data_IF_662269908951
#
_entry.id   IF_662269908951
#
_cell.length_a   1.000
_cell.length_b   1.000
_cell.length_c   1.000
_cell.angle_alpha   90.00
_cell.angle_beta   90.00
_cell.angle_gamma   90.00
#
_symmetry.space_group_name_H-M   'P 1'
#
loop_
_entity.id
_entity.type
_entity.pdbx_description
1 polymer ?
#
# COMPACT_ATOMS: atom_id res chain seq x y z
N UNK A 1 39.26 43.82 -25.12
CA UNK A 1 38.80 42.24 -25.00
C UNK A 1 38.86 41.47 -23.52
N UNK A 2 37.98 41.32 -23.43
CA UNK A 2 36.34 41.94 -23.32
C UNK A 2 36.16 41.79 -21.72
N UNK A 3 35.79 42.37 -20.68
CA UNK A 3 35.27 42.68 -19.38
C UNK A 3 34.16 42.28 -19.64
N UNK A 4 33.54 42.36 -20.61
CA UNK A 4 32.38 42.22 -20.87
C UNK A 4 31.94 40.85 -20.93
N UNK A 5 32.37 39.86 -21.41
CA UNK A 5 32.07 38.50 -21.43
C UNK A 5 32.04 37.65 -19.65
N UNK A 6 32.95 38.14 -19.07
CA UNK A 6 32.65 37.69 -17.19
C UNK A 6 31.54 38.14 -16.90
N UNK A 7 30.90 39.27 -17.37
CA UNK A 7 29.36 39.93 -16.67
C UNK A 7 27.93 39.09 -17.14
N UNK A 8 28.08 38.68 -18.29
CA UNK A 8 27.19 37.86 -18.92
C UNK A 8 27.17 36.33 -18.43
N UNK A 9 27.71 35.68 -17.62
CA UNK A 9 27.52 34.64 -16.79
C UNK A 9 26.93 34.75 -15.30
N UNK A 10 26.69 36.21 -14.92
CA UNK A 10 26.37 36.44 -13.80
C UNK A 10 24.62 36.66 -13.90
N UNK A 11 24.22 36.22 -14.98
CA UNK A 11 22.50 36.58 -15.37
C UNK A 11 21.29 35.32 -16.28
N UNK A 12 21.58 34.46 -15.62
CA UNK A 12 20.71 33.44 -15.44
C UNK A 12 20.17 32.31 -14.09
N UNK A 13 21.00 32.86 -12.94
CA UNK A 13 20.28 32.15 -11.72
C UNK A 13 18.87 33.10 -11.26
N UNK A 14 18.01 33.09 -12.20
CA UNK A 14 16.34 33.25 -11.88
C UNK A 14 16.30 32.30 -10.49
N UNK A 15 15.59 33.13 -9.59
CA UNK A 15 15.30 31.71 -8.35
C UNK A 15 14.81 30.70 -8.76
N UNK A 16 15.70 29.18 -8.99
CA UNK A 16 15.27 28.43 -8.41
C UNK A 16 14.05 28.36 -7.57
N UNK A 17 12.82 28.47 -7.71
CA UNK A 17 11.86 28.65 -6.83
C UNK A 17 11.16 27.27 -6.28
N UNK A 18 12.23 27.38 -5.17
CA UNK A 18 12.29 25.68 -4.55
C UNK A 18 11.04 25.36 -4.21
N UNK A 19 10.61 24.06 -4.67
CA UNK A 19 9.47 23.57 -4.04
C UNK A 19 8.92 23.90 -2.73
N UNK A 20 7.91 24.55 -2.51
CA UNK A 20 6.92 24.71 -1.24
C UNK A 20 6.44 23.76 -0.68
N UNK A 21 6.68 22.55 0.30
CA UNK A 21 5.67 21.72 1.26
C UNK A 21 5.55 21.95 1.97
N UNK A 22 4.21 21.90 1.97
CA UNK A 22 3.16 21.62 2.92
C UNK A 22 2.78 20.09 3.79
N UNK A 23 1.73 20.43 4.68
CA UNK A 23 1.58 19.46 4.82
C UNK A 23 0.06 18.35 4.01
N UNK A 24 0.29 17.36 4.04
CA UNK A 24 -1.07 16.94 3.60
C UNK A 24 -2.37 17.29 4.39
N UNK A 25 -3.58 18.07 4.10
CA UNK A 25 -4.66 18.10 5.07
C UNK A 25 -5.77 17.30 4.15
N UNK A 26 -6.45 16.89 4.56
CA UNK A 26 -7.55 16.33 3.93
C UNK A 26 -9.08 16.74 4.39
N UNK A 27 -9.75 17.05 3.72
CA UNK A 27 -11.27 17.44 3.62
C UNK A 27 -11.76 16.28 3.70
N UNK A 28 -13.13 16.08 4.67
CA UNK A 28 -13.80 15.35 3.75
C UNK A 28 -15.15 15.70 3.81
N UNK A 29 -15.51 15.44 2.24
CA UNK A 29 -16.64 15.74 2.02
C UNK A 29 -18.21 15.19 2.56
N UNK A 30 -19.09 15.16 2.65
CA UNK A 30 -20.55 14.72 3.06
C UNK A 30 -21.62 15.42 2.24
N UNK A 31 -22.30 14.42 2.09
CA UNK A 31 -24.00 14.98 1.73
C UNK A 31 -24.97 14.73 2.30
N UNK A 32 -25.99 15.28 1.94
CA UNK A 32 -27.20 15.26 3.22
C UNK A 32 -28.05 13.72 3.43
N UNK A 33 -28.26 13.04 1.72
CA UNK A 33 -28.57 11.95 1.90
C UNK A 33 -28.08 10.59 2.41
N UNK A 34 -26.39 10.60 3.13
CA UNK A 34 -25.76 9.58 3.58
C UNK A 34 -25.78 9.35 4.82
N UNK A 35 -26.36 7.48 5.36
CA UNK A 35 -25.95 7.35 6.40
C UNK A 35 -24.65 7.34 6.95
N UNK A 36 -24.61 8.60 7.90
CA UNK A 36 -23.35 8.66 8.78
C UNK A 36 -22.81 7.18 8.75
N UNK A 37 -21.60 7.24 8.28
CA UNK A 37 -20.27 6.34 9.30
C UNK A 37 -21.07 6.33 10.99
N UNK A 38 -20.78 5.27 11.38
CA UNK A 38 -20.78 4.69 12.71
C UNK A 38 -19.45 5.33 13.83
N UNK A 39 -19.74 5.31 14.50
CA UNK A 39 -18.39 5.60 15.31
C UNK A 39 -17.24 4.53 15.52
N UNK A 40 -17.88 3.52 15.19
CA UNK A 40 -16.68 2.43 14.88
C UNK A 40 -15.73 2.37 13.85
N UNK A 41 -16.73 2.95 12.86
CA UNK A 41 -15.42 3.15 11.44
C UNK A 41 -15.16 4.32 11.00
N UNK A 42 -15.60 5.65 11.81
CA UNK A 42 -15.62 7.10 11.85
C UNK A 42 -13.94 6.96 12.73
N UNK A 43 -14.46 6.94 13.68
CA UNK A 43 -12.94 6.45 14.55
C UNK A 43 -11.80 6.44 13.98
N UNK A 44 -11.53 5.14 13.29
CA UNK A 44 -10.25 4.83 12.47
C UNK A 44 -10.35 5.54 11.19
N UNK A 45 -11.38 5.62 10.64
CA UNK A 45 -11.10 6.67 9.74
C UNK A 45 -10.22 7.83 9.54
N UNK A 46 -10.47 8.58 10.85
CA UNK A 46 -10.05 10.20 10.99
C UNK A 46 -8.66 9.83 11.90
N UNK A 47 -8.71 8.51 12.37
CA UNK A 47 -7.09 8.18 12.97
C UNK A 47 -6.45 7.96 11.60
N UNK A 48 -6.69 7.62 10.79
CA UNK A 48 -6.05 7.26 9.50
C UNK A 48 -5.85 8.66 8.78
N UNK A 49 -6.57 9.77 8.26
CA UNK A 49 -6.26 11.19 7.77
C UNK A 49 -4.94 11.45 8.83
N UNK A 50 -5.34 11.18 10.09
CA UNK A 50 -3.89 12.24 10.86
C UNK A 50 -3.15 11.34 10.79
N UNK A 51 -2.50 10.32 10.53
CA UNK A 51 -1.62 9.46 10.58
C UNK A 51 -1.04 10.06 8.92
N UNK A 52 -1.79 9.58 7.62
CA UNK A 52 -1.38 10.37 6.47
C UNK A 52 -0.80 12.10 6.35
N UNK A 53 -1.65 12.56 7.27
CA UNK A 53 -0.97 14.00 7.64
C UNK A 53 0.19 14.25 7.93
N UNK A 54 0.39 13.66 9.05
CA UNK A 54 1.80 13.90 9.54
C UNK A 54 2.51 13.29 9.02
N UNK A 55 2.69 12.40 7.98
CA UNK A 55 3.55 11.10 7.07
C UNK A 55 3.78 12.31 5.95
N UNK A 56 2.78 12.87 4.92
CA UNK A 56 2.96 13.08 3.52
C UNK A 56 2.86 14.63 3.42
N UNK A 57 3.91 14.76 2.77
CA UNK A 57 4.39 16.84 2.60
C UNK A 57 3.45 16.83 0.84
N UNK A 58 3.03 17.66 0.35
CA UNK A 58 2.23 18.12 -0.53
C UNK A 58 3.08 19.35 -0.94
N UNK A 59 3.84 19.60 -2.74
CA UNK A 59 3.77 20.03 -3.10
C UNK A 59 2.92 21.51 -3.31
N UNK A 60 3.23 22.43 -3.15
CA UNK A 60 2.35 24.04 -2.76
C UNK A 60 2.62 24.65 -4.38
N UNK A 61 3.46 24.59 -5.31
CA UNK A 61 3.81 24.97 -6.14
C UNK A 61 3.20 24.54 -7.41
N UNK A 62 2.16 23.39 -7.01
CA UNK A 62 1.08 23.15 -8.32
C UNK A 62 -0.47 23.98 -7.93
N UNK A 63 -0.30 24.90 -8.42
CA UNK A 63 -1.38 26.15 -8.42
C UNK A 63 -2.59 25.96 -8.69
N UNK A 64 -3.42 25.03 -9.34
CA UNK A 64 -4.80 24.95 -9.62
C UNK A 64 -5.58 24.37 -7.93
N UNK A 65 -6.33 25.06 -7.31
CA UNK A 65 -6.78 25.02 -6.12
C UNK A 65 -8.59 25.03 -6.60
N UNK A 66 -9.15 25.41 -7.23
CA UNK A 66 -10.77 25.47 -7.33
C UNK A 66 -11.19 24.05 -8.27
N UNK A 67 -11.95 23.90 -7.45
CA UNK A 67 -12.90 22.45 -7.86
C UNK A 67 -14.23 22.76 -8.21
N UNK A 68 -14.52 23.05 -9.45
CA UNK A 68 -15.52 23.60 -10.12
C UNK A 68 -16.82 22.48 -9.07
N UNK A 69 -17.93 22.65 -9.31
CA UNK A 69 -19.05 22.15 -8.74
C UNK A 69 -19.06 20.63 -9.83
N UNK A 70 -18.50 20.89 -11.11
CA UNK A 70 -19.34 19.71 -11.94
C UNK A 70 -18.17 18.98 -11.86
N UNK A 71 -17.30 18.69 -11.50
CA UNK A 71 -15.90 17.98 -11.12
C UNK A 71 -16.08 17.36 -10.15
N UNK A 72 -16.78 17.91 -8.76
CA UNK A 72 -17.52 17.55 -7.07
C UNK A 72 -18.25 16.53 -7.58
N UNK A 73 -20.12 16.66 -8.57
CA UNK A 73 -20.66 16.29 -9.20
C UNK A 73 -20.39 14.66 -9.54
N UNK A 74 -19.57 14.96 -10.59
CA UNK A 74 -19.52 13.72 -11.33
C UNK A 74 -18.73 12.85 -10.53
N UNK A 75 -17.12 12.82 -9.69
CA UNK A 75 -16.84 12.54 -9.09
C UNK A 75 -17.63 11.95 -7.90
N UNK A 76 -18.88 12.70 -7.19
CA UNK A 76 -19.70 11.77 -6.68
C UNK A 76 -20.55 10.74 -7.07
N UNK A 77 -20.58 11.23 -8.32
CA UNK A 77 -21.73 10.75 -9.04
C UNK A 77 -23.65 10.80 -8.74
N UNK A 78 -23.39 12.23 -7.87
CA UNK A 78 -24.11 12.86 -7.39
C UNK A 78 -24.79 14.26 -7.87
N UNK A 79 -26.19 14.78 -8.25
CA UNK A 79 -26.46 16.05 -8.35
C UNK A 79 -27.13 16.91 -7.41
N UNK A 80 -26.72 16.20 -5.74
CA UNK A 80 -26.73 17.09 -4.61
C UNK A 80 -25.44 17.55 -4.28
N UNK A 81 -26.46 18.90 -3.68
CA UNK A 81 -24.76 19.33 -3.15
C UNK A 81 -23.97 18.99 -2.20
N UNK A 82 -22.69 19.69 -1.60
CA UNK A 82 -22.00 18.72 -0.61
C UNK A 82 -22.81 19.96 0.68
N UNK A 83 -23.32 18.81 1.35
CA UNK A 83 -23.49 19.48 2.98
C UNK A 83 -22.50 20.08 3.86
N UNK A 84 -21.54 19.53 4.12
CA UNK A 84 -20.42 19.95 4.64
C UNK A 84 -19.16 19.11 4.09
N UNK A 85 -18.16 19.98 4.39
CA UNK A 85 -16.50 18.94 4.87
C UNK A 85 -16.15 19.49 6.04
N UNK A 86 -15.75 18.37 6.54
CA UNK A 86 -15.37 17.68 7.69
C UNK A 86 -13.32 18.08 7.34
N UNK A 87 -12.49 18.65 8.64
CA UNK A 87 -11.43 18.26 8.54
C UNK A 87 -10.78 18.35 10.11
N UNK A 88 -9.52 17.96 9.99
CA UNK A 88 -8.80 17.52 11.30
C UNK A 88 -8.27 18.67 11.93
N UNK A 89 -8.43 19.74 12.42
CA UNK A 89 -8.09 20.83 13.04
C UNK A 89 -6.63 20.52 13.98
N UNK A 90 -7.10 19.56 14.86
CA UNK A 90 -5.98 19.04 15.61
C UNK A 90 -6.19 17.58 15.97
N UNK A 91 -5.62 16.71 16.52
CA UNK A 91 -5.94 15.15 16.51
C UNK A 91 -7.48 14.42 17.13
N UNK A 92 -8.04 15.27 18.07
CA UNK A 92 -9.42 14.95 18.54
C UNK A 92 -10.51 16.09 18.06
N UNK A 93 -9.90 17.43 16.98
CA UNK A 93 -11.19 18.17 16.76
C UNK A 93 -11.19 18.66 15.41
N UNK A 94 -12.55 17.86 15.66
CA UNK A 94 -13.12 18.30 13.90
C UNK A 94 -13.85 19.05 13.77
N UNK A 95 -12.94 20.23 12.79
CA UNK A 95 -14.09 21.76 12.69
C UNK A 95 -15.00 20.79 11.29
N UNK A 96 -15.88 21.92 11.02
CA UNK A 96 -17.21 21.72 10.15
C UNK A 96 -16.98 22.70 9.09
N UNK A 97 -17.01 22.87 7.89
CA UNK A 97 -17.20 23.82 7.01
C UNK A 97 -18.93 23.44 5.78
N UNK A 98 -19.56 24.45 5.53
CA UNK A 98 -20.71 24.34 4.83
C UNK A 98 -20.27 25.04 3.87
N UNK A 99 -20.13 24.62 2.52
CA UNK A 99 -19.60 25.19 1.13
C UNK A 99 -20.77 26.25 0.97
N UNK A 100 -20.42 27.61 0.90
CA UNK A 100 -21.46 28.82 0.54
C UNK A 100 -21.60 29.02 -0.91
N UNK A 101 -20.55 28.60 -1.85
CA UNK A 101 -20.64 28.44 -3.19
C UNK A 101 -20.62 26.98 -3.46
N UNK A 102 -21.09 26.93 -4.73
CA UNK A 102 -21.06 25.61 -5.76
C UNK A 102 -19.47 25.44 -6.03
N UNK A 103 -18.43 26.23 -6.56
CA UNK A 103 -17.49 25.85 -6.50
C UNK A 103 -16.71 25.95 -5.21
N UNK A 104 -15.56 25.41 -5.12
CA UNK A 104 -14.82 25.32 -4.12
C UNK A 104 -13.25 25.55 -4.35
N UNK A 105 -12.87 27.13 -4.09
CA UNK A 105 -11.57 27.10 -3.65
C UNK A 105 -10.26 27.08 -2.70
N UNK A 106 -9.89 25.62 -2.65
CA UNK A 106 -9.05 25.24 -1.65
C UNK A 106 -8.16 26.19 -1.20
N UNK A 107 -7.04 27.04 -1.58
CA UNK A 107 -6.24 27.91 -1.22
C UNK A 107 -6.89 28.61 -0.35
N UNK A 108 -8.47 28.73 -0.25
CA UNK A 108 -8.84 29.66 0.90
C UNK A 108 -9.10 28.38 1.93
N UNK A 109 -9.15 27.24 1.88
CA UNK A 109 -9.23 26.24 2.83
C UNK A 109 -8.06 26.42 3.83
N UNK A 110 -8.67 24.87 5.33
CA UNK A 110 -7.87 24.93 6.46
C UNK A 110 -7.08 23.17 5.65
N UNK A 111 -7.33 22.70 4.01
CA UNK A 111 -6.76 21.30 3.59
C UNK A 111 -6.64 21.84 2.40
N UNK A 112 -5.76 21.07 1.80
CA UNK A 112 -5.60 21.07 0.21
C UNK A 112 -5.70 19.73 -0.37
N UNK A 113 -6.55 18.64 -0.31
CA UNK A 113 -7.05 17.70 -0.66
C UNK A 113 -8.48 17.23 -0.70
N UNK A 114 -9.24 17.06 -1.27
CA UNK A 114 -10.84 16.78 -0.86
C UNK A 114 -11.20 15.32 -1.12
N UNK A 115 -11.70 14.48 -0.06
CA UNK A 115 -12.01 13.41 -0.13
C UNK A 115 -13.42 13.27 -0.23
N UNK A 116 -14.31 12.82 -1.27
CA UNK A 116 -15.83 12.40 -0.76
C UNK A 116 -15.78 11.08 -0.02
N UNK A 117 -16.34 11.07 1.08
CA UNK A 117 -16.45 9.89 1.88
C UNK A 117 -18.08 9.21 1.51
N UNK A 118 -17.95 8.47 0.64
CA UNK A 118 -19.12 7.85 0.04
C UNK A 118 -19.52 6.85 0.86
N UNK A 119 -21.23 6.37 1.63
CA UNK A 119 -21.46 5.21 2.01
C UNK A 119 -22.76 4.71 1.15
N UNK A 120 -22.63 3.09 1.30
CA UNK A 120 -23.35 1.99 0.54
C UNK A 120 -23.16 2.46 -1.31
N UNK A 121 -24.47 2.39 -1.68
CA UNK A 121 -24.68 2.42 -2.79
C UNK A 121 -24.69 1.28 -4.07
N UNK A 122 -24.83 1.29 -4.99
CA UNK A 122 -24.96 -0.07 -6.07
C UNK A 122 -23.42 -0.52 -6.47
N UNK A 123 -22.63 0.18 -6.11
CA UNK A 123 -21.28 -0.50 -5.98
C UNK A 123 -21.02 -1.69 -4.88
N UNK A 124 -21.27 -0.70 -3.84
CA UNK A 124 -21.02 -1.96 -2.48
C UNK A 124 -22.74 -2.96 -2.55
N UNK A 125 -23.28 -3.15 -3.29
CA UNK A 125 -24.33 -4.17 -3.66
C UNK A 125 -23.67 -5.25 -4.84
N UNK A 126 -22.83 -4.81 -5.39
CA UNK A 126 -22.41 -5.51 -6.97
C UNK A 126 -20.86 -5.90 -6.32
N UNK A 127 -20.00 -5.74 -4.90
CA UNK A 127 -18.95 -6.19 -4.65
C UNK A 127 -19.38 -6.77 -2.93
N UNK A 128 -19.69 -7.88 -3.35
CA UNK A 128 -19.84 -8.45 -1.86
C UNK A 128 -18.48 -8.68 -0.85
N UNK A 129 -17.39 -8.49 -1.48
CA UNK A 129 -16.21 -8.83 -0.79
C UNK A 129 -15.32 -7.24 -0.67
N UNK A 130 -16.06 -6.61 -0.98
CA UNK A 130 -15.06 -5.09 -0.99
C UNK A 130 -15.60 -3.67 0.29
N UNK A 131 -14.49 -3.61 1.46
CA UNK A 131 -15.06 -3.15 2.61
C UNK A 131 -14.83 -1.55 2.30
N UNK A 132 -14.47 -1.46 1.62
CA UNK A 132 -13.95 0.11 1.02
C UNK A 132 -13.16 -0.37 0.21
N UNK A 133 -13.31 1.50 -1.01
CA UNK A 133 -12.61 1.70 -1.81
C UNK A 133 -12.74 2.91 -2.73
N UNK A 134 -11.43 3.12 -2.74
CA UNK A 134 -11.13 5.13 -3.36
C UNK A 134 -10.18 4.58 -4.57
N UNK A 135 -10.34 6.01 -5.14
CA UNK A 135 -10.38 6.52 -6.85
C UNK A 135 -10.00 8.07 -6.88
N UNK A 136 -8.91 8.37 -7.63
CA UNK A 136 -8.85 9.84 -7.94
C UNK A 136 -10.25 10.19 -8.93
N UNK A 137 -10.62 11.46 -8.38
CA UNK A 137 -11.78 11.71 -9.77
C UNK A 137 -10.99 13.18 -10.58
N UNK A 138 -9.94 13.99 -9.88
CA UNK A 138 -9.57 15.18 -10.65
C UNK A 138 -8.07 15.54 -10.44
N UNK A 139 -7.30 15.00 -11.63
CA UNK A 139 -6.27 16.04 -11.80
C UNK A 139 -6.04 17.67 -12.04
N UNK A 140 -5.64 18.15 -11.43
CA UNK A 140 -5.61 19.93 -12.15
C UNK A 140 -4.03 19.70 -13.27
N UNK A 141 -4.98 20.53 -14.09
CA UNK A 141 -4.17 21.48 -15.00
C UNK A 141 -2.45 21.32 -14.64
N UNK A 142 -1.98 19.85 -14.81
CA UNK A 142 -0.60 20.05 -14.39
C UNK A 142 -0.40 19.56 -13.26
N UNK A 143 -0.92 18.81 -12.17
CA UNK A 143 -0.22 17.55 -11.81
C UNK A 143 -0.01 17.39 -9.96
N UNK A 144 -1.20 16.98 -9.47
CA UNK A 144 -1.17 16.45 -8.62
C UNK A 144 -3.01 16.23 -8.33
N UNK A 145 -3.30 14.92 -7.48
CA UNK A 145 -4.72 14.94 -7.54
C UNK A 145 -5.42 15.97 -6.20
N UNK A 146 -6.13 16.85 -6.10
CA UNK A 146 -7.10 17.17 -5.30
C UNK A 146 -8.09 17.20 -4.79
N UNK A 147 -9.21 16.15 -5.80
CA UNK A 147 -10.42 15.52 -5.47
C UNK A 147 -10.31 13.88 -5.30
N UNK A 148 -10.52 13.13 -4.45
CA UNK A 148 -10.34 11.96 -4.94
C UNK A 148 -11.97 11.78 -3.94
N UNK A 149 -12.30 10.07 -4.37
CA UNK A 149 -13.54 9.79 -3.62
C UNK A 149 -13.12 8.36 -2.94
N UNK A 150 -13.83 8.05 -1.54
CA UNK A 150 -13.68 6.80 -1.23
C UNK A 150 -15.31 6.33 -1.12
N UNK A 151 -15.41 4.66 -1.19
CA UNK A 151 -17.17 4.36 -1.27
C UNK A 151 -16.39 3.22 0.09
N UNK A 152 -17.51 3.43 0.91
CA UNK A 152 -17.61 2.65 2.32
C UNK A 152 -18.81 2.01 2.18
N UNK A 153 -18.43 0.62 2.02
CA UNK A 153 -19.50 -0.36 2.31
C UNK A 153 -19.72 -1.08 3.79
N UNK A 154 -20.21 -0.06 4.10
CA UNK A 154 -20.47 0.09 5.80
C UNK A 154 -21.85 -1.45 6.23
N UNK A 155 -22.35 -1.86 5.58
CA UNK A 155 -23.33 -2.45 5.95
C UNK A 155 -23.04 -4.08 5.36
N UNK A 156 -21.34 -4.11 5.39
CA UNK A 156 -20.38 -5.78 4.93
C UNK A 156 -20.05 -6.07 6.17
N UNK A 157 -20.73 -7.83 5.98
CA UNK A 157 -20.79 -8.54 7.51
C UNK A 157 -19.53 -8.61 7.70
N UNK A 158 -18.15 -8.57 6.74
CA UNK A 158 -17.26 -8.67 6.92
C UNK A 158 -16.54 -7.57 8.00
N UNK A 159 -16.89 -6.56 8.24
CA UNK A 159 -16.41 -5.41 8.97
C UNK A 159 -16.32 -6.08 10.44
N UNK A 160 -17.64 -7.10 10.76
CA UNK A 160 -17.13 -7.64 11.90
C UNK A 160 -16.09 -8.53 12.84
N UNK A 161 -15.76 -8.62 11.57
CA UNK A 161 -13.83 -9.77 11.99
C UNK A 161 -12.99 -9.02 11.24
N UNK A 162 -13.37 -8.14 10.80
CA UNK A 162 -12.02 -7.16 10.63
C UNK A 162 -11.38 -5.66 11.29
N UNK A 163 -10.25 -6.40 11.50
CA UNK A 163 -9.52 -5.82 12.90
C UNK A 163 -8.81 -4.57 12.09
N UNK A 164 -8.46 -4.17 11.48
CA UNK A 164 -7.27 -3.12 10.62
C UNK A 164 -8.40 -2.54 9.35
N UNK A 165 -9.40 -1.79 10.29
CA UNK A 165 -9.99 -0.93 9.57
C UNK A 165 -9.04 0.69 9.38
N UNK A 166 -8.55 0.70 10.19
CA UNK A 166 -7.30 1.91 10.50
C UNK A 166 -6.37 1.98 9.20
N UNK A 167 -5.51 1.02 9.06
CA UNK A 167 -4.96 0.59 7.74
C UNK A 167 -5.36 0.23 6.22
N UNK A 168 -7.00 -0.66 6.57
CA UNK A 168 -8.05 -0.06 5.06
C UNK A 168 -8.13 1.05 4.86
N UNK A 169 -8.55 2.29 5.48
CA UNK A 169 -8.42 3.49 5.39
C UNK A 169 -7.27 4.15 4.87
N UNK A 170 -6.04 4.16 5.35
CA UNK A 170 -4.86 4.32 4.95
C UNK A 170 -4.77 3.90 3.86
N UNK A 171 -4.87 2.87 2.87
CA UNK A 171 -4.35 2.09 1.99
C UNK A 171 -5.43 2.60 1.53
N UNK A 172 -6.65 2.60 0.83
CA UNK A 172 -7.64 3.72 0.27
C UNK A 172 -7.37 4.76 -0.11
N UNK A 173 -7.30 5.96 1.03
CA UNK A 173 -6.75 7.29 0.84
C UNK A 173 -5.59 7.28 0.11
N UNK A 174 -4.58 6.25 -0.24
CA UNK A 174 -3.09 6.65 -0.57
C UNK A 174 -3.85 6.25 -2.14
N UNK A 175 -4.45 4.98 -2.55
CA UNK A 175 -4.80 5.13 -4.11
C UNK A 175 -6.03 6.74 -4.23
N UNK A 176 -6.29 7.38 -3.09
CA UNK A 176 -7.32 8.63 -3.35
C UNK A 176 -5.96 9.80 -4.00
N UNK A 177 -4.60 9.61 -3.46
CA UNK A 177 -3.66 10.01 -3.90
C UNK A 177 -2.82 9.84 -5.28
N UNK A 178 -3.22 8.82 -5.42
CA UNK A 178 -3.04 8.35 -7.39
C UNK A 178 -1.58 7.28 -7.09
N UNK A 179 -1.80 6.50 -6.02
CA UNK A 179 -0.46 5.33 -5.67
C UNK A 179 -1.29 4.15 -6.54
N UNK A 180 -0.85 3.98 -7.82
CA UNK A 180 -1.16 2.49 -8.36
C UNK A 180 -2.22 2.97 -9.51
N UNK A 181 -3.01 4.27 -9.37
CA UNK A 181 -3.73 4.30 -10.46
C UNK A 181 -3.18 5.33 -11.60
N UNK A 182 -1.89 5.39 -12.08
CA UNK A 182 -1.47 6.26 -13.12
C UNK A 182 -0.68 5.44 -13.67
N UNK A 183 -0.45 5.18 -14.90
CA UNK A 183 0.54 5.04 -15.44
C UNK A 183 1.77 6.12 -15.95
N UNK A 184 2.77 6.24 -16.19
CA UNK A 184 3.88 6.96 -16.40
C UNK A 184 3.62 7.37 -17.96
N UNK A 185 4.81 8.80 -17.95
CA UNK A 185 4.04 9.43 -19.77
C UNK A 185 5.92 9.38 -20.40
N UNK A 186 6.43 8.83 -20.94
CA UNK A 186 6.24 7.25 -21.96
C UNK A 186 5.63 6.32 -20.36
N UNK A 187 4.99 5.29 -20.91
CA UNK A 187 4.83 4.02 -20.26
C UNK A 187 5.73 3.35 -20.00
N UNK A 188 6.38 2.92 -18.66
CA UNK A 188 7.54 2.53 -18.45
C UNK A 188 6.95 0.69 -18.02
N UNK A 189 7.06 -0.26 -19.21
CA UNK A 189 6.61 -1.41 -19.52
C UNK A 189 8.08 -2.15 -18.55
N UNK A 190 7.50 -2.82 -17.21
CA UNK A 190 8.10 -3.49 -16.46
C UNK A 190 7.43 -4.60 -16.12
N UNK A 191 8.27 -5.90 -17.24
CA UNK A 191 7.99 -7.17 -17.00
C UNK A 191 8.73 -7.67 -17.05
N UNK A 192 8.79 -9.12 -16.90
CA UNK A 192 9.54 -10.29 -16.47
C UNK A 192 9.41 -11.84 -16.18
N UNK A 193 9.44 -12.49 -17.70
CA UNK A 193 9.07 -13.96 -17.25
C UNK A 193 10.24 -14.63 -16.66
N UNK A 194 9.85 -15.72 -15.88
CA UNK A 194 10.13 -16.28 -14.48
C UNK A 194 10.04 -17.84 -14.39
N UNK A 195 11.33 -18.66 -14.43
CA UNK A 195 10.73 -20.20 -14.38
C UNK A 195 10.67 -20.67 -12.87
N UNK A 196 9.80 -21.09 -12.61
CA UNK A 196 9.03 -21.17 -10.92
C UNK A 196 9.02 -22.81 -11.19
N UNK A 197 9.33 -23.67 -10.14
CA UNK A 197 8.95 -25.40 -10.00
C UNK A 197 7.53 -25.09 -8.96
N UNK A 198 6.49 -25.68 -9.17
CA UNK A 198 5.54 -26.35 -9.08
C UNK A 198 5.80 -27.17 -7.81
N UNK A 199 5.07 -28.17 -6.94
CA UNK A 199 4.88 -28.70 -6.14
C UNK A 199 4.75 -30.23 -6.30
N UNK A 200 5.14 -30.42 -7.57
CA UNK A 200 5.42 -31.50 -8.15
C UNK A 200 6.63 -31.32 -8.71
N UNK A 201 7.04 -30.22 -8.50
CA UNK A 201 8.83 -30.39 -9.47
C UNK A 201 8.44 -30.27 -10.60
N UNK A 202 7.40 -29.75 -11.09
CA UNK A 202 7.98 -29.09 -13.23
C UNK A 202 8.02 -27.94 -12.47
N UNK A 203 8.53 -27.49 -13.71
CA UNK A 203 9.30 -26.25 -14.37
C UNK A 203 7.90 -25.49 -15.10
N UNK A 204 7.54 -24.20 -14.46
CA UNK A 204 6.58 -23.54 -15.62
C UNK A 204 7.38 -21.96 -15.83
N UNK A 205 6.19 -21.69 -16.51
CA UNK A 205 7.06 -19.88 -16.77
C UNK A 205 6.13 -19.15 -16.83
N UNK A 206 6.22 -18.48 -15.88
CA UNK A 206 5.69 -17.19 -15.11
C UNK A 206 5.81 -15.46 -15.40
N UNK A 207 4.54 -14.39 -16.45
CA UNK A 207 4.83 -13.69 -15.90
C UNK A 207 4.78 -12.89 -15.23
N UNK A 208 5.91 -12.03 -14.77
CA UNK A 208 5.69 -10.66 -13.43
C UNK A 208 5.73 -9.24 -13.86
N UNK A 209 4.84 -8.55 -13.34
CA UNK A 209 4.83 -7.02 -13.52
C UNK A 209 5.36 -6.36 -12.51
N UNK A 210 6.10 -5.41 -13.00
CA UNK A 210 6.49 -4.41 -11.68
C UNK A 210 5.34 -3.13 -11.42
N UNK A 211 5.29 -2.73 -10.50
CA UNK A 211 4.98 -0.93 -10.17
C UNK A 211 5.50 -0.03 -11.08
N UNK A 212 4.70 0.70 -11.67
CA UNK A 212 4.92 1.83 -12.08
C UNK A 212 5.70 2.69 -10.73
N UNK A 213 6.14 3.81 -11.01
CA UNK A 213 7.21 4.63 -10.70
C UNK A 213 7.98 4.08 -9.21
N UNK A 214 8.47 2.69 -9.83
CA UNK A 214 9.41 1.96 -8.56
C UNK A 214 10.52 2.40 -8.72
N UNK A 215 11.34 3.27 -9.52
CA UNK A 215 12.61 3.14 -9.40
C UNK A 215 13.23 2.96 -8.42
N UNK A 216 13.01 4.10 -7.17
CA UNK A 216 13.63 4.16 -6.07
C UNK A 216 13.82 2.88 -5.13
N UNK A 217 12.48 2.78 -4.77
CA UNK A 217 11.39 1.95 -4.44
C UNK A 217 12.45 0.68 -4.35
N UNK A 218 12.62 0.24 -5.96
CA UNK A 218 13.90 -0.93 -6.63
C UNK A 218 14.71 -1.19 -6.18
N UNK A 219 15.71 -0.09 -5.71
CA UNK A 219 16.83 0.10 -4.67
C UNK A 219 16.68 -0.34 -3.07
N UNK A 220 15.58 0.36 -2.86
CA UNK A 220 15.54 -0.21 -1.50
C UNK A 220 14.89 -1.31 -0.80
N UNK A 221 14.39 -1.88 -2.41
CA UNK A 221 13.58 -3.61 -2.04
C UNK A 221 14.66 -4.34 -2.61
N UNK A 222 16.17 -4.10 -2.88
CA UNK A 222 16.93 -4.70 -3.34
C UNK A 222 18.05 -4.90 -1.81
N UNK A 223 18.50 -3.99 -1.49
CA UNK A 223 18.57 -3.84 0.31
C UNK A 223 17.71 -4.65 1.13
N UNK A 224 16.41 -4.63 1.39
CA UNK A 224 15.36 -4.87 1.73
C UNK A 224 15.86 -6.86 1.90
N UNK A 225 15.54 -7.34 0.32
CA UNK A 225 15.46 -8.57 0.75
C UNK A 225 16.93 -9.19 0.24
N UNK A 226 18.19 -8.53 0.45
CA UNK A 226 19.65 -8.77 0.03
C UNK A 226 19.78 -9.41 -1.22
N UNK A 227 18.95 -8.69 -2.30
CA UNK A 227 18.86 -9.54 -3.67
C UNK A 227 19.41 -8.57 -4.31
N UNK A 228 20.29 -7.92 -5.09
CA UNK A 228 20.89 -7.19 -6.13
C UNK A 228 20.20 -7.23 -7.09
N UNK A 229 20.20 -8.96 -7.99
CA UNK A 229 19.58 -8.88 -8.89
C UNK A 229 18.30 -8.73 -9.40
N UNK A 230 17.39 -8.32 -8.39
CA UNK A 230 16.11 -7.74 -8.63
C UNK A 230 15.74 -7.07 -9.80
N UNK A 231 15.00 -6.90 -10.83
CA UNK A 231 14.53 -6.15 -11.63
C UNK A 231 13.29 -5.47 -11.28
N UNK A 232 12.50 -5.55 -11.02
CA UNK A 232 11.25 -5.30 -10.57
C UNK A 232 10.76 -5.27 -8.82
N UNK A 233 10.06 -3.93 -8.91
CA UNK A 233 8.82 -4.08 -7.65
C UNK A 233 7.82 -4.93 -7.63
N UNK A 234 7.90 -5.89 -7.68
CA UNK A 234 6.88 -6.84 -8.35
C UNK A 234 5.04 -5.88 -7.70
N UNK A 235 4.42 -6.22 -8.63
CA UNK A 235 2.96 -5.58 -8.62
C UNK A 235 1.96 -6.93 -8.50
N UNK A 236 1.11 -7.13 -7.54
CA UNK A 236 -0.08 -8.06 -7.90
C UNK A 236 -0.66 -8.49 -9.17
N UNK A 237 -0.49 -7.61 -10.22
CA UNK A 237 -0.81 -8.02 -11.51
C UNK A 237 -1.04 -7.04 -12.83
N UNK A 238 -1.39 -7.12 -14.10
CA UNK A 238 -1.27 -6.27 -14.27
C UNK A 238 -1.36 -4.65 -14.34
N UNK A 239 -2.65 -5.12 -13.92
CA UNK A 239 -3.17 -2.94 -13.38
C UNK A 239 -2.02 -2.62 -12.77
N UNK A 240 -1.17 -3.41 -12.15
CA UNK A 240 0.12 -2.31 -11.29
C UNK A 240 -0.64 -1.35 -9.71
N UNK A 241 -1.73 -1.95 -9.09
CA UNK A 241 -2.48 -0.98 -8.53
C UNK A 241 -1.68 -1.10 -6.95
N UNK A 242 -1.51 -2.41 -6.61
CA UNK A 242 -1.06 -2.90 -5.47
C UNK A 242 0.02 -4.04 -5.75
N UNK A 243 0.87 -3.88 -4.36
CA UNK A 243 2.25 -4.40 -4.32
C UNK A 243 1.65 -6.11 -4.63
N UNK A 244 2.53 -7.14 -5.02
CA UNK A 244 2.24 -8.58 -4.93
C UNK A 244 2.56 -8.67 -3.68
N UNK A 245 0.87 -9.72 -2.89
CA UNK A 245 1.11 -9.87 -1.40
C UNK A 245 2.04 -10.94 -0.81
N UNK A 246 2.15 -12.13 -2.22
CA UNK A 246 3.41 -12.60 -1.58
C UNK A 246 4.65 -12.50 -1.61
N UNK A 247 4.98 -11.34 -1.95
CA UNK A 247 6.37 -10.93 -1.91
C UNK A 247 6.66 -10.09 -0.71
N UNK A 248 5.34 -8.98 -0.48
CA UNK A 248 5.63 -7.92 -0.01
C UNK A 248 4.82 -8.08 1.53
N UNK A 249 4.01 -9.03 1.73
CA UNK A 249 3.32 -9.72 3.24
C UNK A 249 2.16 -8.71 2.96
N UNK A 250 2.31 -8.23 4.52
CA UNK A 250 1.63 -7.28 5.38
C UNK A 250 2.20 -5.64 5.28
N UNK A 251 2.61 -5.27 3.95
CA UNK A 251 2.89 -4.05 3.36
C UNK A 251 1.39 -3.26 3.41
N UNK A 252 1.24 -1.89 3.62
CA UNK A 252 0.19 -1.70 3.13
C UNK A 252 -0.51 -1.22 1.83
N UNK A 253 0.29 -1.39 0.91
CA UNK A 253 -0.10 -1.40 0.01
C UNK A 253 0.09 -2.54 -1.21
N UNK A 254 -0.36 -3.80 -0.01
CA UNK A 254 -0.70 -4.92 -0.77
C UNK A 254 -2.41 -5.12 -0.57
N UNK A 255 -3.13 -6.51 -1.79
CA UNK A 255 -4.73 -5.63 -1.73
C UNK A 255 -5.22 -7.00 -0.78
N UNK A 256 -4.39 -7.37 -0.20
CA UNK A 256 -5.16 -8.39 0.87
C UNK A 256 -4.11 -7.44 2.48
N UNK A 257 -5.30 -6.95 3.38
CA UNK A 257 -4.81 -6.52 4.27
C UNK A 257 -4.74 -7.50 5.68
N UNK A 258 -3.55 -7.62 6.30
CA UNK A 258 -3.47 -8.79 7.62
C UNK A 258 -4.42 -8.09 8.79
N UNK A 259 -5.45 -9.01 9.87
CA UNK A 259 -6.13 -8.51 10.97
C UNK A 259 -4.97 -8.06 11.85
N UNK A 260 -3.95 -7.78 11.84
CA UNK A 260 -2.64 -7.33 12.67
C UNK A 260 -2.48 -6.06 11.97
N UNK A 261 -1.37 -5.67 12.12
CA UNK A 261 -0.35 -3.97 11.52
C UNK A 261 0.11 -4.46 10.38
N UNK A 262 -0.49 -3.70 9.81
CA UNK A 262 -0.30 -3.29 8.04
C UNK A 262 0.88 -1.99 7.96
N UNK A 263 2.13 -2.21 7.32
CA UNK A 263 3.60 -0.95 7.19
C UNK A 263 3.23 -0.06 6.45
N UNK A 264 2.74 0.67 6.67
CA UNK A 264 3.56 2.12 5.40
C UNK A 264 4.69 2.07 5.40
N UNK A 265 5.78 1.36 4.66
CA UNK A 265 7.08 1.33 4.58
C UNK A 265 7.61 2.00 3.44
N UNK A 266 9.12 2.09 3.54
CA UNK A 266 9.95 3.25 2.66
C UNK A 266 9.87 2.90 1.34
N UNK A 267 8.89 1.20 0.82
CA UNK A 267 8.88 1.38 -0.20
C UNK A 267 7.68 1.98 -1.17
N UNK A 268 6.53 1.36 -0.40
CA UNK A 268 5.17 2.13 -0.58
C UNK A 268 5.14 4.20 -0.92
N UNK A 269 6.30 4.60 0.58
CA UNK A 269 6.71 5.75 0.31
C UNK A 269 7.09 6.27 -0.70
N UNK A 270 8.19 5.71 -1.26
CA UNK A 270 9.25 6.17 -2.40
C UNK A 270 8.19 5.90 -3.79
N UNK A 271 7.17 4.68 -3.44
CA UNK A 271 6.35 4.99 -5.12
C UNK A 271 5.82 6.07 -5.25
N UNK A 272 5.06 6.37 -3.85
CA UNK A 272 4.03 7.52 -3.71
C UNK A 272 5.02 8.78 -4.17
N UNK A 273 6.42 8.96 -3.38
CA UNK A 273 6.86 10.50 -4.44
C UNK A 273 7.46 10.33 -5.58
N UNK A 274 7.61 8.94 -6.05
CA UNK A 274 7.95 8.92 -7.30
C UNK A 274 6.24 9.16 -8.68
N UNK A 275 5.28 9.07 -7.70
CA UNK A 275 4.26 9.72 -8.42
C UNK A 275 4.06 10.69 -8.70
N UNK A 276 4.02 11.20 -9.94
CA UNK A 276 3.83 12.30 -10.64
C UNK A 276 4.13 12.27 -11.74
N UNK A 277 3.12 13.18 -12.57
CA UNK A 277 3.27 13.25 -14.45
C UNK A 277 3.88 14.36 -14.31
N UNK A 278 4.78 14.63 -15.87
CA UNK A 278 5.83 15.86 -16.02
C UNK A 278 6.57 16.04 -15.18
N UNK A 279 7.13 17.55 -14.36
CA UNK A 279 8.28 17.93 -13.99
C UNK A 279 8.35 17.78 -12.34
N UNK A 280 6.99 18.18 -12.15
CA UNK A 280 6.93 18.54 -10.30
C UNK A 280 6.48 17.45 -9.89
N UNK A 281 7.69 16.65 -8.83
CA UNK A 281 6.92 16.22 -7.94
C UNK A 281 5.32 16.67 -7.28
N UNK A 282 4.44 15.50 -6.84
CA UNK A 282 3.31 15.83 -5.71
C UNK A 282 3.71 15.64 -4.61
N UNK A 283 3.87 14.91 -3.94
CA UNK A 283 4.59 14.32 -2.70
C UNK A 283 5.97 13.94 -1.99
N UNK A 284 5.97 14.34 -0.88
CA UNK A 284 7.23 14.03 -0.21
C UNK A 284 6.79 13.35 1.07
N UNK A 285 7.77 12.38 1.38
CA UNK A 285 7.22 11.74 2.90
C UNK A 285 8.34 12.30 4.22
N UNK A 286 7.85 12.31 4.83
CA UNK A 286 8.69 12.43 6.50
C UNK A 286 9.45 11.58 6.85
N UNK A 287 10.38 11.31 6.30
CA UNK A 287 11.75 10.52 6.60
C UNK A 287 11.51 9.67 7.77
N UNK A 288 11.35 10.39 8.72
CA UNK A 288 12.02 9.64 10.06
C UNK A 288 10.61 9.15 10.67
N UNK A 289 9.26 9.38 10.20
CA UNK A 289 7.98 8.78 10.64
C UNK A 289 8.22 7.38 9.78
N UNK A 290 7.90 7.31 8.36
CA UNK A 290 7.98 5.98 7.08
C UNK A 290 9.30 5.25 7.87
N UNK A 291 10.29 6.04 8.39
CA UNK A 291 11.80 4.98 8.44
C UNK A 291 11.10 4.64 9.77
N UNK A 292 10.15 4.67 10.93
CA UNK A 292 10.04 4.15 12.16
C UNK A 292 8.60 3.27 12.16
N UNK A 293 7.85 3.28 10.84
CA UNK A 293 6.93 2.34 10.93
C UNK A 293 8.17 1.12 10.09
N UNK A 294 8.82 1.65 9.10
CA UNK A 294 9.70 0.49 8.02
C UNK A 294 10.18 -0.22 8.99
N UNK A 295 10.84 0.17 10.13
CA UNK A 295 11.63 -0.67 11.09
C UNK A 295 11.05 -1.81 11.78
N UNK A 296 9.72 -1.88 12.02
CA UNK A 296 8.99 -2.88 12.44
C UNK A 296 8.67 -3.75 11.23
N UNK A 297 8.69 -3.33 9.86
CA UNK A 297 8.54 -4.05 8.71
C UNK A 297 9.31 -5.56 8.54
N UNK A 298 9.02 -6.62 9.22
CA UNK A 298 10.41 -7.84 8.82
C UNK A 298 9.70 -8.29 8.05
N UNK A 299 9.28 -8.52 7.32
CA UNK A 299 8.61 -9.48 5.92
C UNK A 299 9.38 -9.61 4.94
N UNK A 300 10.21 -10.42 4.81
CA UNK A 300 10.81 -10.58 3.56
C UNK A 300 12.53 -10.27 4.07
N UNK A 301 12.65 -9.57 5.03
CA UNK A 301 13.93 -9.06 5.27
C UNK A 301 15.33 -9.73 5.45
N UNK A 302 16.18 -9.92 4.40
CA UNK A 302 16.98 -10.90 4.25
C UNK A 302 17.11 -11.84 3.61
N UNK A 303 15.92 -12.67 3.27
CA UNK A 303 15.71 -14.06 3.35
C UNK A 303 16.54 -13.70 1.79
N UNK A 304 16.69 -13.00 0.77
CA UNK A 304 17.73 -13.68 -0.57
C UNK A 304 17.01 -13.85 -1.79
N UNK A 305 17.91 -13.84 -2.26
CA UNK A 305 17.53 -13.84 -3.83
C UNK A 305 16.39 -15.28 -4.60
N UNK A 306 16.95 -15.99 -3.83
CA UNK A 306 15.48 -16.87 -3.87
C UNK A 306 14.19 -16.94 -3.39
N UNK A 307 13.99 -16.23 -2.17
CA UNK A 307 13.02 -15.36 -2.08
C UNK A 307 12.11 -15.01 -2.81
N UNK A 308 12.95 -13.86 -3.20
CA UNK A 308 12.21 -12.46 -4.05
C UNK A 308 12.23 -12.45 -5.88
N UNK A 309 12.69 -13.93 -5.98
CA UNK A 309 12.88 -14.22 -7.42
C UNK A 309 12.41 -15.71 -7.94
N UNK A 310 12.26 -16.27 -7.02
CA UNK A 310 11.40 -18.16 -7.23
C UNK A 310 10.42 -18.46 -6.38
N UNK A 311 9.57 -19.83 -6.53
CA UNK A 311 8.71 -20.33 -6.02
C UNK A 311 8.92 -20.06 -4.57
N UNK A 312 7.57 -20.08 -3.69
CA UNK A 312 8.18 -20.45 -2.13
C UNK A 312 7.96 -22.07 -2.13
N UNK A 313 7.61 -23.02 -3.06
CA UNK A 313 8.52 -24.10 -3.06
C UNK A 313 10.02 -24.16 -3.56
N UNK A 314 10.65 -23.35 -4.16
CA UNK A 314 11.85 -23.29 -4.45
C UNK A 314 12.69 -22.52 -3.27
N UNK A 315 12.04 -21.54 -2.44
CA UNK A 315 12.61 -20.97 -0.95
C UNK A 315 12.59 -22.22 -0.29
N UNK A 316 11.27 -23.38 0.16
CA UNK A 316 11.30 -23.88 1.06
C UNK A 316 12.53 -25.26 1.21
N UNK A 317 12.81 -25.34 -0.08
CA UNK A 317 13.53 -26.15 -0.35
C UNK A 317 15.00 -25.98 -0.02
N UNK A 318 15.34 -24.47 -0.20
CA UNK A 318 16.56 -23.79 -0.02
C UNK A 318 16.57 -24.10 1.15
N UNK A 319 15.90 -23.49 2.12
CA UNK A 319 15.66 -23.41 3.32
C UNK A 319 16.00 -24.78 4.24
N UNK A 320 15.45 -25.74 3.52
CA UNK A 320 15.48 -27.17 4.47
C UNK A 320 16.85 -27.46 3.74
N UNK A 321 17.57 -27.30 2.78
CA UNK A 321 18.71 -27.71 2.62
C UNK A 321 19.88 -26.83 3.04
N UNK A 322 19.53 -25.96 3.41
CA UNK A 322 20.26 -25.04 4.39
C UNK A 322 20.46 -25.14 5.98
N UNK A 323 18.98 -25.76 6.26
CA UNK A 323 18.99 -26.39 7.54
C UNK A 323 18.27 -25.10 8.57
N UNK A 324 17.46 -24.54 7.94
CA UNK A 324 17.15 -22.71 8.40
C UNK A 324 15.10 -23.15 8.12
N UNK A 325 15.32 -22.23 8.60
CA UNK A 325 13.53 -22.22 9.60
C UNK A 325 12.92 -21.42 8.11
N UNK A 326 11.74 -22.25 6.78
CA UNK A 326 10.63 -21.46 6.33
C UNK A 326 10.20 -21.12 6.47
N UNK A 327 10.15 -20.14 7.16
CA UNK A 327 9.33 -19.06 7.41
C UNK A 327 8.92 -17.97 6.50
N UNK A 328 7.86 -17.59 6.34
CA UNK A 328 6.16 -17.62 7.15
C UNK A 328 5.78 -18.90 6.41
N UNK A 329 6.57 -20.05 5.39
CA UNK A 329 5.68 -20.92 4.95
C UNK A 329 6.18 -22.24 5.58
N UNK A 330 4.69 -22.98 5.77
CA UNK A 330 5.16 -24.53 5.84
C UNK A 330 5.41 -25.55 5.12
N UNK A 331 6.22 -26.39 6.03
CA UNK A 331 6.80 -27.57 5.07
C UNK A 331 5.89 -29.04 5.09
N UNK A 332 6.09 -29.44 4.22
CA UNK A 332 5.30 -31.19 4.00
C UNK A 332 5.25 -31.69 5.30
N UNK A 333 6.62 -31.28 6.22
CA UNK A 333 6.46 -31.96 7.43
C UNK A 333 5.60 -31.43 8.56
N UNK A 334 5.16 -30.23 8.31
CA UNK A 334 4.55 -29.73 8.95
C UNK A 334 2.70 -29.56 9.47
N UNK A 335 2.69 -30.49 8.09
CA UNK A 335 1.16 -30.94 7.90
C UNK A 335 0.98 -32.08 8.99
N UNK A 336 -0.53 -32.28 9.36
CA UNK A 336 -0.46 -33.08 10.33
C UNK A 336 0.03 -33.96 11.50
N UNK A 337 1.15 -32.53 11.78
CA UNK A 337 1.21 -32.46 13.05
C UNK A 337 0.46 -32.30 14.34
N UNK A 338 0.57 -32.77 15.71
CA UNK A 338 -0.36 -32.47 16.45
C UNK A 338 0.05 -31.57 17.57
N UNK A 339 1.28 -30.81 17.22
CA UNK A 339 2.12 -29.85 18.10
C UNK A 339 2.53 -29.01 17.06
N UNK A 340 2.55 -27.79 17.07
CA UNK A 340 2.69 -27.16 16.10
C UNK A 340 4.51 -26.37 15.88
N UNK A 341 4.82 -26.71 15.20
CA UNK A 341 6.14 -26.56 15.06
C UNK A 341 6.60 -25.02 15.48
N UNK A 342 7.68 -24.71 16.31
CA UNK A 342 8.45 -23.58 16.87
C UNK A 342 9.38 -23.09 16.48
N UNK A 343 9.19 -21.54 16.13
CA UNK A 343 10.34 -21.20 15.19
C UNK A 343 10.51 -19.99 16.47
N UNK A 344 11.83 -19.45 16.81
CA UNK A 344 12.46 -18.93 17.70
C UNK A 344 12.99 -17.56 16.88
N UNK A 345 12.20 -16.31 17.01
CA UNK A 345 12.90 -15.49 16.73
C UNK A 345 13.54 -14.60 17.77
N UNK A 346 15.23 -14.59 17.54
CA UNK A 346 16.27 -14.55 18.37
C UNK A 346 16.79 -13.31 18.35
N UNK A 347 16.68 -11.97 18.92
CA UNK A 347 17.46 -10.85 19.29
C UNK A 347 18.71 -11.16 19.76
N UNK A 348 19.84 -10.10 20.28
CA UNK A 348 20.65 -10.25 21.08
C UNK A 348 20.07 -10.26 22.85
N UNK A 349 19.06 -9.88 23.05
CA UNK A 349 18.40 -9.59 24.32
C UNK A 349 17.13 -10.40 24.75
N UNK A 350 16.34 -11.08 23.59
CA UNK A 350 14.73 -11.22 23.45
C UNK A 350 14.86 -12.60 23.05
N UNK A 351 14.47 -13.81 23.03
CA UNK A 351 13.81 -14.82 22.23
C UNK A 351 12.13 -14.76 22.05
N UNK A 352 11.77 -14.68 20.68
CA UNK A 352 10.19 -14.82 20.83
C UNK A 352 9.96 -16.29 20.63
N UNK A 353 9.06 -17.31 21.00
CA UNK A 353 8.44 -18.05 20.25
C UNK A 353 6.96 -18.02 19.74
N UNK A 354 7.30 -18.24 18.03
CA UNK A 354 6.52 -18.55 17.23
C UNK A 354 5.97 -19.86 16.73
N UNK A 355 4.65 -20.05 17.35
CA UNK A 355 4.21 -21.10 16.70
C UNK A 355 3.67 -21.22 15.53
N UNK A 356 4.29 -22.29 14.38
CA UNK A 356 3.47 -22.04 12.98
C UNK A 356 2.11 -23.21 12.80
N UNK A 357 1.24 -22.67 12.91
CA UNK A 357 -0.05 -23.44 12.96
C UNK A 357 -0.31 -23.64 11.33
N UNK A 358 0.10 -24.70 10.94
CA UNK A 358 -0.16 -24.88 9.83
C UNK A 358 -1.83 -25.56 9.42
N UNK A 359 -2.34 -25.81 7.98
CA UNK A 359 -3.75 -26.02 8.33
C UNK A 359 -4.05 -27.36 8.06
N UNK A 360 -4.78 -28.50 8.84
CA UNK A 360 -4.60 -29.44 8.63
C UNK A 360 -4.63 -30.35 6.80
N UNK A 361 -4.55 -31.12 6.78
CA UNK A 361 -4.65 -31.61 5.68
C UNK A 361 -6.26 -32.57 5.34
N UNK A 362 -6.96 -31.72 4.90
CA UNK A 362 -8.09 -32.28 3.90
C UNK A 362 -7.62 -32.96 3.16
N UNK A 363 -8.29 -34.50 3.37
CA UNK A 363 -8.46 -35.23 1.71
C UNK A 363 -8.46 -34.53 0.47
N UNK A 364 -9.00 -33.38 0.65
CA UNK A 364 -9.31 -32.53 -0.74
C UNK A 364 -8.40 -31.57 -0.97
N UNK A 365 -7.40 -31.52 -0.13
CA UNK A 365 -6.17 -30.29 -0.29
C UNK A 365 -4.71 -30.95 -1.03
N UNK A 366 -4.68 -32.37 -0.58
CA UNK A 366 -3.26 -33.11 -0.89
C UNK A 366 -3.46 -32.96 -2.72
N UNK A 367 -4.52 -33.48 -3.39
CA UNK A 367 -3.99 -32.94 -4.99
C UNK A 367 -4.11 -31.52 -5.08
N UNK A 368 -4.17 -30.70 -4.27
CA UNK A 368 -3.97 -29.21 -4.79
C UNK A 368 -2.61 -28.55 -4.39
N UNK A 369 -1.94 -29.46 -3.45
CA UNK A 369 -0.75 -29.19 -3.09
C UNK A 369 0.39 -30.10 -3.97
N UNK A 370 -0.31 -30.78 -4.59
CA UNK A 370 0.22 -31.36 -5.85
C UNK A 370 0.26 -30.96 -7.01
N UNK A 371 -0.77 -30.44 -7.27
CA UNK A 371 -1.25 -29.39 -8.34
C UNK A 371 -1.19 -27.78 -8.10
N UNK A 372 -0.16 -27.33 -7.95
CA UNK A 372 1.05 -26.34 -8.05
C UNK A 372 0.92 -25.53 -9.16
N UNK A 373 0.46 -25.74 -10.42
CA UNK A 373 -0.04 -25.29 -11.82
C UNK A 373 0.01 -24.20 -12.15
N UNK A 374 -0.42 -23.51 -10.94
CA UNK A 374 -1.06 -22.39 -11.02
C UNK A 374 -0.79 -21.04 -10.44
N UNK A 375 1.06 -20.66 -10.50
CA UNK A 375 1.42 -19.42 -9.78
C UNK A 375 0.59 -18.39 -10.81
N UNK A 376 0.96 -16.96 -10.71
CA UNK A 376 0.89 -15.75 -11.47
C UNK A 376 -0.11 -15.18 -12.36
N UNK A 377 -1.38 -14.96 -11.87
CA UNK A 377 -2.31 -14.41 -12.17
C UNK A 377 -3.18 -13.79 -11.19
N UNK A 378 -3.49 -12.50 -10.91
CA UNK A 378 -4.42 -12.19 -10.07
C UNK A 378 -5.44 -13.12 -9.34
N UNK A 379 -5.25 -13.68 -7.73
CA UNK A 379 -6.06 -14.03 -7.00
C UNK A 379 -5.24 -15.58 -6.82
N UNK A 380 -4.07 -16.02 -7.11
CA UNK A 380 -3.88 -17.65 -6.94
C UNK A 380 -2.17 -17.67 -6.37
N UNK A 381 -2.09 -16.55 -5.23
CA UNK A 381 -1.15 -16.43 -3.80
C UNK A 381 -1.70 -17.95 -3.27
N UNK A 382 -3.01 -18.68 -3.06
CA UNK A 382 -3.34 -19.30 -2.73
C UNK A 382 -2.53 -20.49 -2.25
N UNK A 383 -1.92 -21.03 -3.27
CA UNK A 383 -0.93 -22.30 -3.20
C UNK A 383 0.48 -22.40 -2.50
N UNK A 384 0.66 -21.32 -1.90
CA UNK A 384 1.76 -21.23 -1.12
C UNK A 384 1.35 -21.68 0.61
N UNK A 385 2.18 -22.05 1.08
CA UNK A 385 1.62 -22.66 2.58
C UNK A 385 1.56 -22.10 3.53
N UNK A 386 1.21 -20.82 3.34
CA UNK A 386 1.57 -20.00 4.88
C UNK A 386 0.63 -20.64 6.26
N UNK A 387 1.40 -20.05 6.95
CA UNK A 387 1.05 -20.19 8.40
C UNK A 387 -0.24 -19.91 8.93
N UNK A 388 -1.34 -20.16 9.59
CA UNK A 388 -2.62 -19.23 9.69
C UNK A 388 -2.30 -18.10 11.05
N UNK A 389 -1.45 -18.58 11.60
CA UNK A 389 -0.91 -17.43 12.65
C UNK A 389 -0.16 -16.24 11.57
N UNK A 390 -0.03 -16.37 10.57
CA UNK A 390 0.95 -15.10 9.48
C UNK A 390 -0.52 -14.47 9.09
N UNK A 391 -0.94 -14.85 8.43
CA UNK A 391 -2.56 -14.76 7.56
C UNK A 391 -3.66 -14.04 8.51
N UNK A 392 -3.66 -14.11 10.09
CA UNK A 392 -4.62 -13.61 11.00
C UNK A 392 -3.76 -12.83 11.91
N UNK A 393 -2.45 -12.32 11.04
CA UNK A 393 -2.10 -11.06 11.79
C UNK A 393 -1.43 -11.30 13.01
N UNK A 394 -1.44 -12.87 13.40
CA UNK A 394 -0.96 -13.02 14.80
C UNK A 394 0.34 -12.83 15.03
N UNK A 395 1.14 -12.64 14.06
CA UNK A 395 2.46 -13.15 14.27
C UNK A 395 2.90 -11.12 14.24
N UNK A 396 3.82 -10.37 15.07
CA UNK A 396 4.85 -9.58 15.22
C UNK A 396 5.99 -10.20 15.60
N UNK A 397 7.11 -9.72 14.65
CA UNK A 397 8.11 -10.05 14.77
C UNK A 397 9.11 -8.68 15.72
N UNK A 398 8.98 -9.05 16.89
CA UNK A 398 8.94 -7.55 17.74
C UNK A 398 10.60 -6.59 17.18
N UNK A 399 11.36 -7.56 16.23
CA UNK A 399 12.47 -6.60 16.21
C UNK A 399 12.87 -7.10 14.41
N UNK A 400 12.93 -6.04 13.83
CA UNK A 400 13.69 -6.63 12.08
C UNK A 400 15.08 -7.55 12.37
N UNK A 401 15.78 -7.29 13.07
CA UNK A 401 17.62 -7.88 13.29
C UNK A 401 17.17 -9.27 14.11
N UNK A 402 15.91 -9.84 14.52
CA UNK A 402 15.66 -10.69 15.01
C UNK A 402 16.32 -12.02 13.67
N UNK A 403 16.64 -13.24 14.43
CA UNK A 403 17.49 -14.19 13.75
C UNK A 403 17.09 -15.16 14.02
N UNK A 404 15.68 -15.43 12.92
CA UNK A 404 15.11 -16.43 12.75
C UNK A 404 15.45 -18.41 12.88
N UNK A 405 15.23 -18.76 14.26
CA UNK A 405 16.20 -20.15 14.00
C UNK A 405 15.04 -21.18 14.65
N UNK A 406 14.86 -22.52 14.34
CA UNK A 406 14.19 -23.72 15.18
C UNK A 406 14.47 -23.62 17.01
N UNK A 407 13.33 -23.70 17.45
CA UNK A 407 13.19 -23.57 18.78
C UNK A 407 13.80 -25.65 19.08
#
# INVERSE_FOLDING_TARGET
MNLIVLLLLLFCLGPVLGAIWTRLKIGLGQYESEEKLNYTLRRPLYEAIHNLETMILVNDAVKEHVLDRQSIAECSSRSERLKSVEWLFTNDIVKTFTPTSEDMSLQDQKFNFLLLALTGGEECERLQNVLARAYVCYFSNQKKPILGRMQVCWKNAAWMSFESAYDLFRHEILHALGYGLLVPSPPIYQEETRMWRDGRGQSQSFTVYGMDFSRRALSYVRRHFRCSILMIVEAENEDRKHLNEYIFGNELMTPVLNNGKNYFTKISALILEDTFVGKHQWYKTVETKVQRETEGYWYGRQWGCTFATKSCSDYVEEQATRRKPSFPFCTFHDYGRSTPRKICAKTLYNTTTISLQCPILLSDYLPQLRDQSSYGSAGHHRFCPFSQNVLNGQIEIVSSDSVLVEC
#
